data_IF_086254036994
#
_entry.id   IF_086254036994
#
_cell.length_a   1.000
_cell.length_b   1.000
_cell.length_c   1.000
_cell.angle_alpha   90.00
_cell.angle_beta   90.00
_cell.angle_gamma   90.00
#
_symmetry.space_group_name_H-M   'P 1'
#
loop_
_entity.id
_entity.type
_entity.pdbx_description
1 polymer ?
#
# COMPACT_ATOMS: atom_id res chain seq x y z
N UNK A 1 -21.01 23.63 26.59
CA UNK A 1 -20.65 23.23 25.52
C UNK A 1 -19.26 23.14 24.98
N UNK A 2 -18.80 22.15 25.00
CA UNK A 2 -17.51 21.71 24.44
C UNK A 2 -17.65 21.82 22.95
N UNK A 3 -16.94 23.29 21.86
CA UNK A 3 -17.37 23.52 20.55
C UNK A 3 -16.92 22.03 20.06
N UNK A 4 -18.03 21.83 18.85
CA UNK A 4 -17.15 20.39 18.14
C UNK A 4 -15.88 21.05 17.29
N UNK A 5 -15.26 19.87 16.86
CA UNK A 5 -13.42 19.99 16.55
C UNK A 5 -13.97 20.51 14.84
N UNK A 6 -13.41 20.98 14.22
CA UNK A 6 -13.30 21.76 13.06
C UNK A 6 -12.77 20.21 12.31
N UNK A 7 -13.16 20.43 10.89
CA UNK A 7 -12.81 18.93 9.58
C UNK A 7 -10.92 18.98 9.60
N UNK A 8 -10.66 20.28 10.22
CA UNK A 8 -8.88 20.52 9.91
C UNK A 8 -8.11 19.95 11.31
N UNK A 9 -9.28 20.14 12.34
CA UNK A 9 -8.38 19.84 13.81
C UNK A 9 -8.56 18.19 13.78
N UNK A 10 -10.02 17.50 13.19
CA UNK A 10 -9.65 16.06 13.28
C UNK A 10 -8.95 15.48 12.35
N UNK A 11 -8.26 15.91 10.86
CA UNK A 11 -6.85 15.70 10.15
C UNK A 11 -5.81 16.05 10.92
N UNK A 12 -5.26 16.96 11.73
CA UNK A 12 -4.50 16.46 12.37
C UNK A 12 -4.20 15.87 13.55
N UNK A 13 -5.55 15.49 14.10
CA UNK A 13 -5.41 14.26 15.14
C UNK A 13 -4.81 13.19 14.39
N UNK A 14 -5.64 12.87 13.33
CA UNK A 14 -5.61 11.48 12.26
C UNK A 14 -4.32 11.24 12.17
N UNK A 15 -3.52 12.57 11.22
CA UNK A 15 -1.96 12.51 11.14
C UNK A 15 -0.80 12.41 11.89
N UNK A 16 -1.67 13.17 13.60
CA UNK A 16 -0.94 13.14 15.09
C UNK A 16 -0.49 11.71 15.45
N UNK A 17 -1.98 10.99 14.88
CA UNK A 17 -2.10 9.32 15.28
C UNK A 17 -0.99 8.46 14.14
N UNK A 18 -1.63 8.68 13.08
CA UNK A 18 -0.60 8.27 12.02
C UNK A 18 0.58 7.93 12.00
N UNK A 19 1.49 9.06 12.75
CA UNK A 19 3.18 9.46 13.12
C UNK A 19 3.69 8.48 14.24
N UNK A 20 2.87 8.42 15.42
CA UNK A 20 2.70 7.62 16.71
C UNK A 20 2.31 6.38 16.58
N UNK A 21 1.74 5.64 15.52
CA UNK A 21 1.33 4.17 15.01
C UNK A 21 2.40 3.65 13.97
N UNK A 22 2.82 5.17 13.05
CA UNK A 22 3.84 4.16 12.12
C UNK A 22 4.83 3.90 13.34
N UNK A 23 5.53 4.40 14.28
CA UNK A 23 7.02 4.88 14.97
C UNK A 23 7.11 3.39 16.36
N UNK A 24 5.79 3.20 16.74
CA UNK A 24 5.25 2.42 17.54
C UNK A 24 4.51 1.66 17.53
N UNK A 25 3.69 1.42 16.94
CA UNK A 25 2.96 -0.17 16.57
C UNK A 25 1.41 0.16 17.08
N UNK A 26 0.68 -0.52 17.02
CA UNK A 26 -0.67 -0.21 17.79
C UNK A 26 -0.61 -0.50 19.68
N UNK A 27 0.48 -1.68 19.51
CA UNK A 27 0.81 -2.04 21.22
C UNK A 27 0.84 -1.09 22.25
N UNK A 28 2.48 -0.14 21.40
CA UNK A 28 3.39 0.38 22.31
C UNK A 28 2.99 2.33 21.86
N UNK A 29 1.91 2.59 20.88
CA UNK A 29 1.89 4.25 20.87
C UNK A 29 1.16 4.56 22.13
N UNK A 30 1.30 5.69 22.19
CA UNK A 30 0.90 6.48 23.49
C UNK A 30 -0.58 7.44 23.19
N UNK A 31 -1.20 7.13 23.72
CA UNK A 31 -2.54 8.37 23.37
C UNK A 31 -2.52 9.41 23.96
N UNK A 32 -1.73 9.53 25.18
CA UNK A 32 -1.28 10.67 25.87
C UNK A 32 -0.18 11.93 24.94
N UNK A 33 0.78 11.29 23.98
CA UNK A 33 1.57 11.66 23.49
C UNK A 33 0.76 12.23 22.14
N UNK A 34 -0.14 11.37 21.55
CA UNK A 34 -1.33 11.82 20.44
C UNK A 34 -1.38 13.14 21.02
N UNK A 35 -2.47 12.87 22.21
CA UNK A 35 -3.31 14.20 22.65
C UNK A 35 -2.45 15.34 22.58
N UNK A 36 -1.27 15.50 23.61
CA UNK A 36 -0.49 16.72 23.59
C UNK A 36 0.17 16.91 22.39
N UNK A 37 0.34 16.36 21.72
CA UNK A 37 1.09 16.69 20.11
C UNK A 37 -0.21 17.69 19.43
N UNK A 38 -1.14 16.82 19.46
CA UNK A 38 -2.56 17.48 18.71
C UNK A 38 -3.15 18.74 19.04
N UNK A 39 -2.65 18.77 20.38
CA UNK A 39 -3.18 19.78 21.22
C UNK A 39 -4.50 19.72 21.93
N UNK A 40 -5.36 18.32 22.08
CA UNK A 40 -6.26 18.42 22.62
C UNK A 40 -6.01 17.75 24.06
N UNK A 41 -6.68 17.71 24.71
CA UNK A 41 -7.08 16.50 25.84
C UNK A 41 -7.60 15.11 25.40
N UNK A 42 -6.61 13.97 26.27
CA UNK A 42 -7.20 12.75 26.12
C UNK A 42 -8.40 12.44 26.00
N UNK A 43 -9.28 12.99 26.85
CA UNK A 43 -10.54 12.80 26.75
C UNK A 43 -11.81 13.80 25.84
N UNK A 44 -10.89 14.43 25.48
CA UNK A 44 -11.38 14.60 24.24
C UNK A 44 -11.03 13.81 23.03
N UNK A 45 -9.83 13.11 22.60
CA UNK A 45 -9.70 12.41 21.69
C UNK A 45 -10.53 10.87 22.02
N UNK A 46 -10.98 10.90 22.97
CA UNK A 46 -12.18 9.46 23.68
C UNK A 46 -13.47 9.97 23.39
N UNK A 47 -13.96 10.91 23.34
CA UNK A 47 -15.11 11.61 22.95
C UNK A 47 -15.44 11.39 21.62
N UNK A 48 -14.13 11.25 20.29
CA UNK A 48 -14.69 11.07 19.62
C UNK A 48 -14.18 9.45 18.46
N UNK A 49 -13.58 9.01 19.50
CA UNK A 49 -12.62 7.66 19.35
C UNK A 49 -13.19 6.96 20.99
N UNK A 50 -14.20 5.93 20.83
CA UNK A 50 -14.32 4.95 22.33
C UNK A 50 -12.71 4.59 22.64
N UNK A 51 -11.95 3.96 21.78
CA UNK A 51 -11.07 3.49 22.19
C UNK A 51 -9.45 3.52 21.66
N UNK A 52 -8.57 3.15 21.83
CA UNK A 52 -7.18 3.24 20.75
C UNK A 52 -7.29 2.36 19.66
N UNK A 53 -7.82 1.31 19.95
CA UNK A 53 -8.42 0.20 18.75
C UNK A 53 -9.51 1.23 17.43
N UNK A 54 -10.25 1.71 18.00
CA UNK A 54 -10.87 2.47 17.00
C UNK A 54 -10.47 3.73 16.84
N UNK A 55 -9.51 4.10 17.48
CA UNK A 55 -8.44 5.78 16.67
C UNK A 55 -7.77 5.12 15.44
N UNK A 56 -6.96 3.95 16.09
CA UNK A 56 -6.13 3.09 15.30
C UNK A 56 -6.81 2.70 13.61
N UNK A 57 -8.04 2.29 13.53
CA UNK A 57 -8.81 2.21 12.38
C UNK A 57 -9.40 3.64 11.62
N UNK A 58 -9.51 4.17 12.61
CA UNK A 58 -9.47 5.99 11.91
C UNK A 58 -8.13 6.18 11.37
N UNK A 59 -7.36 6.20 11.89
CA UNK A 59 -5.81 6.49 10.77
C UNK A 59 -5.92 5.68 9.82
N UNK A 60 -5.92 4.21 10.08
CA UNK A 60 -5.70 3.45 8.49
C UNK A 60 -6.72 4.25 7.60
N UNK A 61 -7.89 4.36 8.29
CA UNK A 61 -9.12 4.86 6.92
C UNK A 61 -8.59 5.86 6.21
N UNK A 62 -7.70 6.57 6.69
CA UNK A 62 -7.14 8.25 6.42
C UNK A 62 -6.29 7.12 5.51
N UNK A 63 -5.53 6.29 6.12
CA UNK A 63 -4.02 5.98 5.37
C UNK A 63 -5.13 5.32 3.87
N UNK A 64 -6.04 4.63 4.20
CA UNK A 64 -6.72 3.71 3.20
C UNK A 64 -7.31 5.03 1.89
N UNK A 65 -8.01 5.65 2.29
CA UNK A 65 -8.27 6.94 1.31
C UNK A 65 -7.61 6.97 0.06
N UNK A 66 -6.18 7.19 0.55
CA UNK A 66 -5.17 7.88 -0.52
C UNK A 66 -4.37 6.54 -1.53
N UNK A 67 -4.67 5.12 -1.27
CA UNK A 67 -4.56 4.14 -1.79
C UNK A 67 -5.96 3.99 -2.84
N UNK A 68 -7.09 4.25 -2.52
CA UNK A 68 -8.17 4.05 -2.89
C UNK A 68 -8.32 4.95 -3.89
N UNK A 69 -8.03 6.24 -3.78
CA UNK A 69 -7.83 7.55 -5.15
C UNK A 69 -6.72 7.14 -6.15
N UNK A 70 -5.71 6.51 -5.64
CA UNK A 70 -4.36 5.90 -6.59
C UNK A 70 -5.70 4.53 -7.21
N UNK A 71 -6.03 3.56 -6.62
CA UNK A 71 -6.38 2.52 -7.34
C UNK A 71 -7.87 3.03 -8.15
N UNK A 72 -8.27 3.85 -8.21
CA UNK A 72 -9.74 4.14 -8.93
C UNK A 72 -9.01 5.02 -9.80
N UNK A 73 -8.51 5.93 -10.27
CA UNK A 73 -7.49 6.20 -10.99
C UNK A 73 -6.72 5.27 -11.99
N UNK A 74 -6.21 4.40 -11.78
CA UNK A 74 -6.02 2.90 -12.48
C UNK A 74 -7.00 2.26 -12.96
N UNK A 75 -7.66 2.12 -12.66
CA UNK A 75 -9.39 1.97 -12.95
C UNK A 75 -9.84 2.53 -13.91
N UNK A 76 -9.92 3.69 -13.92
CA UNK A 76 -10.73 4.55 -15.00
C UNK A 76 -10.32 4.27 -16.48
N UNK A 77 -8.65 4.19 -16.50
CA UNK A 77 -8.29 4.38 -17.67
C UNK A 77 -8.83 3.31 -18.82
N UNK A 78 -8.60 4.17 -19.65
CA UNK A 78 -8.81 2.92 -21.07
C UNK A 78 -7.28 2.83 -22.37
N UNK A 79 -6.46 2.73 -20.90
CA UNK A 79 -4.79 2.81 -21.59
C UNK A 79 -4.93 1.22 -21.72
N UNK A 80 -3.51 0.75 -22.82
CA UNK A 80 -3.10 -0.79 -22.72
C UNK A 80 -2.65 -1.02 -21.38
N UNK A 81 -2.70 -2.40 -21.03
CA UNK A 81 -2.29 -2.74 -20.32
C UNK A 81 -0.94 -2.67 -19.26
N UNK A 82 0.30 -2.41 -20.33
CA UNK A 82 1.57 -2.23 -20.06
C UNK A 82 2.00 -0.77 -19.28
N UNK A 83 0.70 0.22 -20.33
CA UNK A 83 0.98 1.75 -19.85
C UNK A 83 0.12 2.19 -18.48
N UNK A 84 -0.68 1.34 -18.42
CA UNK A 84 -1.39 1.34 -17.03
C UNK A 84 -0.79 0.61 -15.96
N UNK A 85 -0.06 -0.35 -16.07
CA UNK A 85 0.94 -1.24 -15.04
C UNK A 85 2.31 -0.10 -14.89
N UNK A 86 2.88 0.78 -15.50
CA UNK A 86 3.89 2.02 -15.63
C UNK A 86 3.34 2.82 -14.62
N UNK A 87 1.90 3.68 -15.24
CA UNK A 87 1.31 4.42 -14.23
C UNK A 87 1.21 4.25 -12.69
N UNK A 88 0.82 3.18 -12.36
CA UNK A 88 0.70 2.12 -10.82
C UNK A 88 2.03 1.91 -10.61
N UNK A 89 3.50 1.68 -11.04
CA UNK A 89 4.48 1.75 -10.66
C UNK A 89 5.15 3.26 -10.00
N UNK A 90 4.75 4.15 -10.51
CA UNK A 90 4.98 5.67 -10.63
C UNK A 90 4.26 6.28 -9.48
N UNK A 91 2.92 5.73 -9.95
CA UNK A 91 1.97 6.18 -8.06
C UNK A 91 2.65 5.76 -7.21
N UNK A 92 2.89 4.49 -7.17
CA UNK A 92 3.75 3.92 -5.92
C UNK A 92 5.22 4.48 -5.00
N UNK A 93 5.91 4.44 -6.48
CA UNK A 93 7.02 5.15 -5.84
C UNK A 93 6.79 6.50 -5.41
N UNK A 94 6.08 7.29 -5.98
CA UNK A 94 5.59 8.84 -5.41
C UNK A 94 4.65 8.82 -4.35
N UNK A 95 3.71 7.71 -3.92
CA UNK A 95 2.94 8.04 -2.79
C UNK A 95 3.78 7.55 -1.34
N UNK A 96 4.75 6.56 -1.69
CA UNK A 96 5.62 5.86 -0.33
C UNK A 96 6.52 6.61 -0.15
N UNK A 97 7.10 7.64 -0.80
CA UNK A 97 7.73 9.08 -0.26
C UNK A 97 6.99 9.86 0.33
N UNK A 98 6.04 10.31 -0.24
CA UNK A 98 5.14 11.14 0.10
C UNK A 98 4.79 10.95 1.56
N UNK A 99 4.39 9.80 1.74
CA UNK A 99 2.88 8.89 2.38
C UNK A 99 4.09 8.32 3.23
N UNK A 100 4.95 8.69 3.70
CA UNK A 100 6.06 7.42 4.46
C UNK A 100 5.14 6.83 5.73
N UNK A 101 4.51 7.59 6.57
CA UNK A 101 4.22 6.67 8.05
C UNK A 101 2.83 6.27 7.26
N UNK A 102 2.34 6.33 6.15
CA UNK A 102 1.05 5.77 6.09
C UNK A 102 1.97 4.22 5.58
N UNK A 103 2.89 4.08 4.86
CA UNK A 103 3.30 2.78 4.89
C UNK A 103 4.36 2.14 5.75
N UNK A 104 4.48 2.58 6.63
CA UNK A 104 5.48 2.30 7.82
C UNK A 104 3.97 1.84 8.92
N UNK A 105 3.15 2.65 8.94
CA UNK A 105 1.99 2.06 9.82
C UNK A 105 1.34 1.09 9.21
N UNK A 106 1.33 0.96 7.97
CA UNK A 106 0.77 -0.76 6.94
C UNK A 106 1.86 -1.80 7.56
N UNK A 107 3.13 -1.72 7.40
CA UNK A 107 4.26 -2.55 7.49
C UNK A 107 4.12 -2.86 9.25
N UNK A 108 3.51 -2.12 9.88
CA UNK A 108 3.86 -1.96 11.36
C UNK A 108 2.30 -3.26 11.91
N UNK A 109 1.21 -3.09 10.56
CA UNK A 109 0.33 -4.19 10.76
C UNK A 109 0.78 -5.81 10.42
N UNK A 110 0.99 -5.97 9.24
CA UNK A 110 1.47 -7.12 8.74
C UNK A 110 2.55 -7.96 9.61
N UNK A 111 3.74 -6.77 10.09
CA UNK A 111 4.62 -7.97 11.15
C UNK A 111 4.17 -8.15 12.59
N UNK A 112 3.16 -7.28 13.22
CA UNK A 112 2.67 -6.73 14.57
C UNK A 112 1.69 -8.11 15.66
N UNK A 113 1.59 -7.84 16.15
CA UNK A 113 1.21 -9.01 17.12
C UNK A 113 0.03 -9.10 17.24
N UNK A 114 -0.54 -8.53 16.51
CA UNK A 114 -2.14 -7.67 16.70
C UNK A 114 -3.07 -9.37 15.78
N UNK A 115 -2.71 -10.43 16.06
CA UNK A 115 -3.83 -11.44 15.52
C UNK A 115 -4.80 -11.47 15.62
N UNK A 116 -5.45 -11.21 16.26
CA UNK A 116 -7.42 -11.38 16.28
C UNK A 116 -7.57 -9.94 15.73
N UNK A 117 -6.63 -8.92 15.24
CA UNK A 117 -7.45 -8.23 14.26
C UNK A 117 -7.25 -8.59 12.75
N UNK A 118 -5.94 -9.43 12.32
CA UNK A 118 -5.21 -10.21 11.03
C UNK A 118 -6.23 -10.28 10.22
N UNK A 119 -7.46 -10.80 10.23
CA UNK A 119 -8.54 -11.13 9.22
C UNK A 119 -9.45 -9.99 8.56
N UNK A 120 -9.75 -8.87 9.54
CA UNK A 120 -10.33 -8.04 9.59
C UNK A 120 -9.57 -6.78 9.14
N UNK A 121 -8.39 -6.45 9.19
CA UNK A 121 -7.13 -5.56 8.73
C UNK A 121 -7.11 -6.10 7.46
N UNK A 122 -6.72 -7.19 7.19
CA UNK A 122 -6.36 -7.98 5.56
C UNK A 122 -7.95 -7.72 4.73
N UNK A 123 -8.65 -7.83 5.54
CA UNK A 123 -10.28 -7.34 4.50
C UNK A 123 -9.82 -6.36 4.28
N UNK A 124 -9.61 -5.60 5.00
CA UNK A 124 -9.67 -3.74 4.96
C UNK A 124 -8.84 -3.24 3.70
N UNK A 125 -7.44 -4.03 4.03
CA UNK A 125 -6.54 -3.09 2.90
C UNK A 125 -6.50 -3.87 2.09
N UNK A 126 -6.93 -5.11 2.21
CA UNK A 126 -6.49 -6.18 0.85
C UNK A 126 -7.97 -6.20 -0.28
N UNK A 127 -8.70 -5.65 0.53
CA UNK A 127 -10.32 -6.07 -0.42
C UNK A 127 -10.43 -5.14 -1.51
N UNK A 128 -10.11 -3.83 -1.43
CA UNK A 128 -10.04 -2.74 -3.00
C UNK A 128 -8.95 -3.56 -4.08
N UNK A 129 -7.79 -3.96 -3.65
CA UNK A 129 -6.56 -4.05 -4.52
C UNK A 129 -7.21 -5.38 -4.96
N UNK A 130 -7.75 -6.95 -4.39
CA UNK A 130 -7.66 -7.95 -5.13
C UNK A 130 -8.99 -7.89 -5.72
N UNK A 131 -10.08 -7.39 -5.81
CA UNK A 131 -10.94 -7.22 -6.57
C UNK A 131 -10.32 -6.90 -8.00
N UNK A 132 -9.77 -5.35 -8.06
CA UNK A 132 -9.42 -4.46 -8.77
C UNK A 132 -8.24 -5.29 -9.56
N UNK A 133 -7.39 -5.75 -9.53
CA UNK A 133 -6.49 -6.11 -9.75
C UNK A 133 -6.80 -7.91 -10.85
N UNK A 134 -7.59 -8.45 -10.31
CA UNK A 134 -8.14 -9.98 -10.29
C UNK A 134 -9.02 -9.38 -11.81
N UNK A 135 -10.11 -8.23 -11.68
CA UNK A 135 -10.87 -7.92 -12.81
C UNK A 135 -10.18 -7.23 -13.85
N UNK A 136 -8.88 -6.41 -13.75
CA UNK A 136 -8.04 -5.73 -14.76
C UNK A 136 -7.13 -7.12 -15.36
N UNK A 137 -6.80 -7.95 -14.56
CA UNK A 137 -5.57 -9.20 -15.50
C UNK A 137 -6.98 -10.20 -16.46
N UNK A 138 -8.20 -10.06 -15.66
CA UNK A 138 -9.27 -11.26 -16.36
C UNK A 138 -9.42 -10.24 -17.54
N UNK A 139 -9.77 -8.85 -17.78
CA UNK A 139 -9.71 -8.29 -18.64
C UNK A 139 -8.60 -8.18 -19.96
N UNK A 140 -7.70 -8.13 -19.51
CA UNK A 140 -6.28 -8.33 -20.50
C UNK A 140 -6.29 -9.72 -21.14
N UNK A 141 -6.31 -10.46 -20.37
CA UNK A 141 -6.55 -11.98 -20.84
C UNK A 141 -7.91 -12.17 -21.99
N UNK A 142 -8.93 -11.37 -21.47
CA UNK A 142 -9.92 -11.56 -22.57
C UNK A 142 -9.44 -10.56 -23.96
N UNK A 143 -9.05 -9.58 -24.05
CA UNK A 143 -8.59 -8.66 -24.77
C UNK A 143 -7.23 -9.58 -26.09
N UNK A 144 -6.77 -10.16 -25.23
CA UNK A 144 -5.47 -11.20 -25.51
C UNK A 144 -3.97 -9.96 -25.73
N UNK A 145 -4.10 -9.06 -24.44
CA UNK A 145 -2.81 -8.53 -23.79
C UNK A 145 -2.10 -9.25 -23.56
N UNK A 146 -2.71 -10.29 -22.73
CA UNK A 146 -1.89 -11.41 -21.76
C UNK A 146 -2.01 -12.58 -22.21
N UNK A 147 -0.97 -13.85 -21.71
CA UNK A 147 -1.66 -15.40 -21.80
C UNK A 147 -2.69 -15.65 -21.25
N UNK A 148 -2.91 -17.13 -21.97
CA UNK A 148 -4.30 -17.55 -21.31
C UNK A 148 -4.34 -18.32 -20.21
N UNK A 149 -3.28 -18.96 -19.71
CA UNK A 149 -3.02 -20.53 -19.56
C UNK A 149 -2.64 -19.82 -17.85
N UNK A 150 -2.64 -18.64 -17.29
CA UNK A 150 -2.61 -18.10 -15.96
C UNK A 150 -4.05 -18.23 -15.26
N UNK A 151 -3.47 -17.99 -14.13
CA UNK A 151 -4.74 -18.11 -12.43
C UNK A 151 -4.76 -16.47 -12.56
N UNK A 152 -6.03 -15.56 -13.31
CA UNK A 152 -6.02 -14.30 -12.91
C UNK A 152 -5.88 -13.73 -11.32
N UNK A 153 -6.72 -14.53 -10.39
CA UNK A 153 -6.46 -14.54 -9.00
C UNK A 153 -4.95 -14.60 -8.40
N UNK A 154 -4.39 -15.52 -8.78
CA UNK A 154 -2.74 -15.75 -8.41
C UNK A 154 -2.05 -14.87 -9.32
N UNK A 155 -2.11 -14.40 -10.37
CA UNK A 155 -1.36 -13.10 -10.88
C UNK A 155 -1.69 -11.97 -10.26
N UNK A 156 -3.23 -11.35 -9.93
CA UNK A 156 -3.57 -10.29 -9.05
C UNK A 156 -2.27 -10.45 -7.62
N UNK A 157 -2.43 -11.48 -7.03
CA UNK A 157 -1.26 -11.81 -5.51
C UNK A 157 -0.60 -11.28 -5.95
N UNK A 158 0.28 -11.96 -7.00
CA UNK A 158 2.04 -11.79 -6.88
C UNK A 158 2.04 -10.26 -7.60
N UNK A 159 1.08 -9.70 -8.50
CA UNK A 159 1.44 -8.63 -9.00
C UNK A 159 1.32 -7.74 -7.41
N UNK A 160 0.15 -8.03 -6.75
CA UNK A 160 0.17 -6.78 -5.77
C UNK A 160 1.05 -6.69 -4.37
N UNK A 161 1.55 -8.10 -4.58
CA UNK A 161 2.81 -8.46 -3.76
C UNK A 161 4.21 -7.64 -4.37
N UNK A 162 4.44 -7.35 -5.29
CA UNK A 162 5.55 -7.12 -5.76
C UNK A 162 5.30 -5.50 -5.36
N UNK A 163 4.83 -4.68 -6.02
CA UNK A 163 3.88 -3.26 -5.73
C UNK A 163 3.95 -3.06 -3.82
N UNK A 164 3.59 -3.91 -3.03
CA UNK A 164 3.49 -3.56 -1.41
C UNK A 164 5.24 -4.01 -1.08
N UNK A 165 5.97 -4.93 -1.76
CA UNK A 165 7.42 -4.75 -1.60
C UNK A 165 7.97 -3.50 -1.93
N UNK A 166 7.83 -3.11 -3.36
CA UNK A 166 8.13 -1.81 -3.63
C UNK A 166 8.06 -0.65 -2.72
N UNK A 167 6.55 -0.81 -2.47
CA UNK A 167 6.19 0.18 -1.27
C UNK A 167 6.77 0.46 0.09
N UNK A 168 7.05 -0.57 0.69
CA UNK A 168 8.17 -0.78 1.36
C UNK A 168 9.79 -0.80 1.30
N UNK A 169 10.27 -0.83 0.22
CA UNK A 169 11.47 -0.50 -0.03
C UNK A 169 11.50 1.20 -0.41
N UNK A 170 10.59 1.97 -0.56
CA UNK A 170 10.85 3.20 -0.13
C UNK A 170 10.33 4.11 0.98
N UNK A 171 9.88 3.46 1.77
CA UNK A 171 9.31 4.01 3.25
C UNK A 171 10.12 3.28 4.59
N UNK A 172 10.34 1.69 4.51
CA UNK A 172 10.92 1.54 5.99
C UNK A 172 12.02 1.29 5.39
N UNK A 173 12.74 1.08 6.67
CA UNK A 173 14.19 1.06 6.78
C UNK A 173 15.02 -0.46 6.17
N UNK A 174 13.96 -1.63 6.99
CA UNK A 174 15.09 -2.47 6.56
C UNK A 174 14.73 -2.95 5.12
N UNK A 175 13.51 -3.12 4.45
CA UNK A 175 13.28 -3.03 3.41
C UNK A 175 13.82 -2.36 2.16
N UNK A 176 14.57 -0.77 2.78
CA UNK A 176 15.30 0.13 2.36
C UNK A 176 16.65 0.02 2.03
N UNK A 177 17.20 -0.65 2.94
CA UNK A 177 18.67 -1.28 2.96
C UNK A 177 18.62 -2.89 2.34
N UNK A 178 17.66 -3.67 2.45
CA UNK A 178 17.47 -4.66 1.24
C UNK A 178 17.56 -4.22 0.30
N UNK A 179 16.71 -3.45 -0.69
CA UNK A 179 16.67 -2.97 -2.05
C UNK A 179 18.07 -2.30 -2.14
N UNK A 180 19.22 -1.70 -1.33
CA UNK A 180 20.18 -1.11 -1.35
C UNK A 180 21.27 -2.53 -1.56
N UNK A 181 21.14 -3.49 -1.22
CA UNK A 181 22.34 -4.66 -1.34
C UNK A 181 21.76 -5.34 -2.53
N UNK A 182 20.30 -5.62 -2.84
CA UNK A 182 20.25 -6.05 -4.30
C UNK A 182 20.55 -5.54 -5.89
N UNK A 183 20.36 -3.89 -5.34
CA UNK A 183 20.39 -3.06 -6.57
C UNK A 183 21.20 -1.85 -6.43
N UNK A 184 21.82 -2.17 -6.23
CA UNK A 184 22.93 -1.03 -5.19
C UNK A 184 22.55 0.48 -4.57
N UNK A 185 23.77 0.70 -3.90
CA UNK A 185 23.48 2.11 -3.00
C UNK A 185 22.72 3.16 -3.49
N UNK A 186 22.69 3.26 -4.59
CA UNK A 186 22.03 4.70 -5.72
C UNK A 186 20.83 4.27 -6.55
N UNK A 187 20.58 3.06 -5.96
CA UNK A 187 18.77 2.69 -6.64
C UNK A 187 17.90 3.51 -5.93
N UNK A 188 17.86 4.10 -4.95
CA UNK A 188 16.54 4.77 -4.99
C UNK A 188 16.75 6.08 -5.29
N UNK A 189 17.76 6.70 -5.78
CA UNK A 189 17.53 7.82 -6.68
C UNK A 189 17.72 7.37 -7.92
N UNK A 190 16.97 6.60 -8.22
CA UNK A 190 17.17 5.99 -9.97
C UNK A 190 15.89 5.30 -10.36
N UNK A 191 15.10 6.02 -9.97
CA UNK A 191 13.42 5.80 -10.19
C UNK A 191 13.27 4.90 -11.30
N UNK A 192 13.32 5.74 -12.27
CA UNK A 192 13.30 5.68 -14.23
C UNK A 192 13.92 4.35 -14.16
N UNK A 193 15.01 3.93 -13.82
CA UNK A 193 15.41 2.05 -14.25
C UNK A 193 14.67 1.11 -13.08
N UNK A 194 14.21 2.14 -12.25
CA UNK A 194 13.08 0.95 -11.04
C UNK A 194 11.97 0.91 -12.26
N UNK A 195 11.46 1.52 -12.60
CA UNK A 195 10.35 1.50 -13.10
C UNK A 195 10.78 0.60 -14.62
N UNK A 196 11.41 0.94 -15.01
CA UNK A 196 11.89 0.08 -16.50
C UNK A 196 12.67 -1.25 -16.62
N UNK A 197 12.86 -1.71 -15.24
CA UNK A 197 13.16 -3.31 -14.98
C UNK A 197 11.94 -3.89 -14.30
N UNK A 198 11.27 -3.10 -13.80
CA UNK A 198 9.61 -4.01 -13.43
C UNK A 198 9.08 -3.88 -14.32
N UNK A 199 9.01 -3.36 -15.26
CA UNK A 199 7.76 -3.43 -16.65
C UNK A 199 8.74 -4.23 -16.92
N UNK A 200 9.61 -4.52 -17.56
CA UNK A 200 10.46 -5.69 -18.14
C UNK A 200 10.32 -6.99 -17.49
N UNK A 201 10.07 -7.08 -16.18
CA UNK A 201 9.27 -8.42 -15.41
C UNK A 201 8.20 -8.55 -15.45
N UNK A 202 7.16 -7.70 -15.64
CA UNK A 202 6.11 -7.70 -15.26
C UNK A 202 5.67 -8.61 -17.28
N UNK A 203 6.15 -7.64 -18.15
CA UNK A 203 5.97 -8.04 -19.13
C UNK A 203 6.03 -9.68 -19.75
N UNK A 204 7.61 -9.86 -19.32
CA UNK A 204 8.07 -11.29 -19.99
C UNK A 204 6.86 -12.14 -18.58
N UNK A 205 6.62 -11.63 -17.37
CA UNK A 205 5.56 -12.92 -16.65
C UNK A 205 4.40 -12.49 -17.58
N UNK A 206 3.76 -11.94 -18.10
CA UNK A 206 2.68 -11.66 -18.93
C UNK A 206 2.83 -12.73 -20.33
N UNK A 207 3.72 -12.11 -20.94
CA UNK A 207 3.74 -12.94 -22.30
C UNK A 207 4.46 -14.43 -22.66
N UNK A 208 4.97 -14.51 -21.67
CA UNK A 208 5.59 -16.36 -21.57
C UNK A 208 4.96 -17.13 -21.88
N UNK A 209 4.81 -17.47 -22.50
CA UNK A 209 4.06 -19.08 -22.71
C UNK A 209 4.74 -20.46 -22.53
N UNK A 210 4.39 -21.24 -21.81
CA UNK A 210 5.08 -22.78 -21.63
C UNK A 210 5.58 -23.11 -22.85
N UNK A 211 5.30 -23.34 -23.92
CA UNK A 211 5.20 -23.82 -25.07
C UNK A 211 6.58 -24.04 -25.40
N UNK A 212 7.26 -22.66 -25.01
CA UNK A 212 8.77 -22.98 -25.56
C UNK A 212 9.43 -23.41 -24.77
N UNK A 213 9.43 -23.93 -23.57
CA UNK A 213 10.20 -24.61 -22.80
C UNK A 213 10.60 -25.96 -22.57
N UNK A 214 9.67 -26.90 -22.85
CA UNK A 214 9.52 -27.96 -23.36
C UNK A 214 10.76 -28.94 -24.01
N UNK A 215 10.81 -27.83 -25.14
CA UNK A 215 11.46 -28.57 -26.67
C UNK A 215 13.55 -28.72 -26.41
N UNK A 216 13.95 -28.65 -25.32
CA UNK A 216 15.57 -28.39 -25.19
C UNK A 216 16.23 -29.47 -24.19
N UNK A 217 15.35 -30.53 -23.75
CA UNK A 217 15.99 -31.67 -23.11
C UNK A 217 16.23 -32.58 -23.73
#
# INVERSE_FOLDING_TARGET
MLKKLTKEKMDDILETGINEFAEHGLDRANINVIAKKAGISVGVLYKYYKDKEVFFLACLDKSLAVLDAVVTDFLSGTDKLMVRTEKIIRAVQLYSRKHVNYIKMYNSITVGSNKRFAPELAKKIEGLTAKVYAEFIARAIIDGDIRKDIDNRMFAYFFDSLLMMMQFSYSCDYYMERFKIYCGDEVLDQDERVVQQFLKFVESAFTFEQSQIIHKT
#
